data_IF_625151142425
#
_entry.id   IF_625151142425
#
_cell.length_a   1.000
_cell.length_b   1.000
_cell.length_c   1.000
_cell.angle_alpha   90.00
_cell.angle_beta   90.00
_cell.angle_gamma   90.00
#
_symmetry.space_group_name_H-M   'P 1'
#
loop_
_entity.id
_entity.type
_entity.pdbx_description
1 polymer ?
#
# COMPACT_ATOMS: atom_id res chain seq x y z
N UNK A 1 4.40 -4.18 0.15
CA UNK A 1 4.12 -5.12 -0.29
C UNK A 1 2.79 -5.83 0.10
N UNK A 2 1.65 -5.33 -0.67
CA UNK A 2 0.52 -6.23 -0.56
C UNK A 2 0.18 -6.81 -2.10
N UNK A 3 -0.12 -8.45 -2.10
CA UNK A 3 -1.09 -8.66 -3.08
C UNK A 3 -2.47 -8.26 -3.15
N UNK A 4 -2.80 -8.13 -4.61
CA UNK A 4 -3.79 -6.99 -4.97
C UNK A 4 -5.06 -7.78 -4.82
N UNK A 5 -5.09 -8.74 -4.49
CA UNK A 5 -6.72 -9.27 -3.94
C UNK A 5 -6.98 -9.03 -2.56
N UNK A 6 -5.85 -8.80 -1.12
CA UNK A 6 -5.36 -8.55 -0.57
C UNK A 6 -5.59 -7.33 -0.09
N UNK A 7 -5.17 -6.32 -1.06
CA UNK A 7 -5.77 -4.52 -1.36
C UNK A 7 -7.00 -4.67 -1.89
N UNK A 8 -7.70 -5.21 -2.12
CA UNK A 8 -8.99 -4.95 -2.79
C UNK A 8 -10.12 -4.96 -1.68
N UNK A 9 -9.75 -6.26 -0.89
CA UNK A 9 -10.46 -6.23 0.54
C UNK A 9 -10.29 -5.43 1.34
N UNK A 10 -9.46 -4.91 1.76
CA UNK A 10 -8.79 -3.63 2.02
C UNK A 10 -9.14 -2.43 1.85
N UNK A 11 -9.58 -2.03 0.41
CA UNK A 11 -10.40 -0.98 0.10
C UNK A 11 -11.88 -1.35 0.36
N UNK A 12 -12.12 -2.51 0.06
CA UNK A 12 -13.63 -2.40 0.41
C UNK A 12 -14.10 -2.75 1.77
N UNK A 13 -13.00 -2.61 2.56
CA UNK A 13 -13.67 -2.17 3.85
C UNK A 13 -12.81 -0.58 4.56
N UNK A 14 -12.50 0.03 3.75
CA UNK A 14 -11.43 1.55 4.17
C UNK A 14 -10.46 0.88 5.29
N UNK A 15 -9.57 0.49 4.59
CA UNK A 15 -8.83 -0.32 6.15
C UNK A 15 -7.29 -0.59 5.29
N UNK A 16 -6.26 0.33 5.89
CA UNK A 16 -4.72 -0.60 5.85
C UNK A 16 -4.40 -1.51 6.65
N UNK A 17 -4.00 -2.73 6.52
CA UNK A 17 -3.61 -3.50 7.27
C UNK A 17 -2.12 -3.81 6.49
N UNK A 18 -0.91 -3.64 7.70
CA UNK A 18 0.25 -4.00 6.81
C UNK A 18 0.91 -4.99 7.80
N UNK A 19 1.97 -5.70 7.55
CA UNK A 19 3.10 -6.84 7.93
C UNK A 19 1.64 -7.84 8.94
N UNK A 20 1.45 -7.90 7.97
CA UNK A 20 0.60 -9.11 9.19
C UNK A 20 0.39 -8.95 10.26
N UNK A 21 -0.72 -7.40 10.13
CA UNK A 21 -1.49 -7.12 10.99
C UNK A 21 -0.37 -6.46 12.32
N UNK A 22 0.65 -6.28 12.33
CA UNK A 22 1.58 -5.80 13.13
C UNK A 22 1.34 -4.05 13.18
N UNK A 23 1.99 -3.31 14.56
CA UNK A 23 1.44 -2.27 15.09
C UNK A 23 2.65 -1.51 14.44
N UNK A 24 3.40 -2.06 14.35
CA UNK A 24 4.79 -0.68 14.21
C UNK A 24 4.32 -0.25 13.10
N UNK A 25 3.97 -0.59 11.71
CA UNK A 25 4.03 0.09 10.39
C UNK A 25 2.44 1.22 10.30
N UNK A 26 1.15 0.43 10.75
CA UNK A 26 0.07 0.83 11.24
C UNK A 26 0.29 2.71 12.23
N UNK A 27 1.07 2.60 13.42
CA UNK A 27 1.24 3.19 13.98
C UNK A 27 2.37 4.94 13.89
N UNK A 28 3.00 4.40 12.36
CA UNK A 28 3.78 5.69 12.03
C UNK A 28 2.16 6.23 10.89
N UNK A 29 1.60 5.64 10.48
CA UNK A 29 0.40 6.66 10.02
C UNK A 29 -0.36 7.61 10.40
N UNK A 30 -0.32 9.16 9.88
CA UNK A 30 -0.88 10.24 10.42
C UNK A 30 -2.08 10.61 10.01
N UNK A 31 -3.25 11.12 10.15
CA UNK A 31 -4.18 11.82 9.11
C UNK A 31 -3.68 12.56 8.43
N UNK A 32 -4.23 12.38 7.07
CA UNK A 32 -3.58 13.06 5.81
C UNK A 32 -2.67 12.48 5.54
N UNK A 33 -1.89 11.34 6.00
CA UNK A 33 -0.81 10.99 4.90
C UNK A 33 -1.35 10.24 3.72
N UNK A 34 -0.83 10.28 2.57
CA UNK A 34 -1.23 9.55 1.18
C UNK A 34 -0.80 8.18 1.70
N UNK A 35 -1.05 7.26 1.00
CA UNK A 35 -0.72 5.57 1.16
C UNK A 35 -1.06 5.01 -0.43
N UNK A 36 0.01 4.56 -0.67
CA UNK A 36 -0.02 3.98 -2.24
C UNK A 36 0.20 2.41 -2.09
N UNK A 37 -0.46 1.30 -2.83
CA UNK A 37 -0.16 0.30 -2.87
C UNK A 37 0.39 -0.24 -3.53
N UNK A 38 2.03 -0.71 -3.69
CA UNK A 38 2.35 -1.58 -4.65
C UNK A 38 2.02 -3.42 -4.44
N UNK A 39 1.65 -3.99 -5.66
CA UNK A 39 1.61 -5.11 -5.52
C UNK A 39 2.38 -5.85 -6.70
N UNK A 40 3.19 -7.13 -6.05
CA UNK A 40 3.84 -7.42 -6.92
C UNK A 40 3.19 -8.52 -7.45
N UNK A 41 2.45 -9.37 -7.00
CA UNK A 41 1.53 -10.82 -7.74
C UNK A 41 0.27 -9.97 -7.79
N UNK A 42 -0.83 -10.54 -8.07
CA UNK A 42 -2.07 -10.97 -8.34
C UNK A 42 -2.45 -11.14 -7.40
N UNK A 43 -2.47 -12.80 -7.24
CA UNK A 43 -3.17 -12.85 -5.91
C UNK A 43 -2.06 -14.16 -5.19
N UNK A 44 -2.53 -14.07 -4.22
CA UNK A 44 -1.49 -15.14 -3.75
C UNK A 44 -1.83 -16.74 -3.47
N UNK A 45 -1.34 -17.66 -3.37
CA UNK A 45 0.47 -17.39 -3.14
C UNK A 45 0.98 -17.47 -4.62
N UNK A 46 0.32 -18.20 -5.82
CA UNK A 46 0.64 -18.13 -6.96
C UNK A 46 -0.08 -17.83 -8.28
N UNK A 47 -0.61 -16.47 -7.85
CA UNK A 47 -0.85 -15.55 -9.13
C UNK A 47 0.25 -15.03 -9.81
N UNK A 48 -0.10 -14.90 -10.98
CA UNK A 48 0.86 -14.16 -12.07
C UNK A 48 1.49 -12.78 -11.53
N UNK A 49 2.46 -12.34 -11.72
CA UNK A 49 3.53 -11.21 -11.53
C UNK A 49 2.87 -9.86 -12.20
N UNK A 50 2.23 -9.33 -11.20
CA UNK A 50 1.68 -7.73 -11.41
C UNK A 50 2.67 -6.53 -11.40
N UNK A 51 3.22 -6.10 -10.50
CA UNK A 51 4.55 -5.26 -10.46
C UNK A 51 3.50 -3.71 -10.27
N UNK A 52 2.68 -3.64 -9.79
CA UNK A 52 1.88 -2.05 -10.06
C UNK A 52 1.38 -1.87 -9.46
N UNK A 53 1.77 -0.25 -9.19
CA UNK A 53 0.41 0.41 -8.18
C UNK A 53 -0.88 0.28 -8.12
N UNK A 54 -1.72 -0.11 -6.90
CA UNK A 54 -2.85 -0.83 -6.96
C UNK A 54 -4.31 -0.27 -6.88
N UNK A 55 -3.86 0.59 -5.54
CA UNK A 55 -5.16 1.52 -4.68
C UNK A 55 -4.22 2.52 -4.00
N UNK A 56 -4.60 4.13 -3.86
CA UNK A 56 -4.32 4.88 -3.44
C UNK A 56 -5.53 5.74 -2.69
N UNK A 57 -4.61 6.29 -1.86
CA UNK A 57 -5.59 6.99 -0.84
C UNK A 57 -5.04 7.89 0.35
N UNK A 58 -6.07 8.73 1.11
CA UNK A 58 -5.77 9.25 2.43
C UNK A 58 -5.76 8.86 3.67
N UNK A 59 -5.01 8.64 4.49
CA UNK A 59 -5.28 7.87 6.12
C UNK A 59 -6.16 9.24 6.32
N UNK A 60 -7.55 8.33 6.66
CA UNK A 60 -8.72 8.99 7.69
C UNK A 60 -8.28 10.18 9.11
N UNK A 61 -9.36 10.49 9.43
CA UNK A 61 -8.61 10.85 10.69
C UNK A 61 -8.83 9.04 11.78
N UNK A 62 -8.81 9.54 13.27
CA UNK A 62 -9.05 8.74 14.17
C UNK A 62 -7.37 7.65 14.43
N UNK A 63 -7.73 6.95 15.30
CA UNK A 63 -6.39 6.13 16.04
C UNK A 63 -6.39 4.85 15.38
N UNK A 64 -5.14 4.10 15.13
CA UNK A 64 -4.52 2.83 15.15
C UNK A 64 -5.91 1.72 15.95
N UNK A 65 -6.53 0.87 15.49
CA UNK A 65 -7.84 -0.08 16.20
C UNK A 65 -7.27 -1.44 16.16
N UNK A 66 -7.48 -2.19 16.59
CA UNK A 66 -7.66 -3.63 16.32
C UNK A 66 -8.70 -4.54 15.64
N UNK A 67 -8.84 -4.94 14.58
CA UNK A 67 -9.72 -5.72 13.97
C UNK A 67 -10.34 -6.84 15.12
N UNK A 68 -11.56 -7.35 14.24
CA UNK A 68 -11.43 -8.77 14.86
C UNK A 68 -10.49 -9.89 14.43
N UNK A 69 -10.28 -11.11 15.59
CA UNK A 69 -9.36 -12.15 15.83
C UNK A 69 -9.78 -12.69 14.46
N UNK A 70 -8.56 -13.16 13.89
CA UNK A 70 -8.24 -13.75 12.54
C UNK A 70 -7.17 -15.04 12.57
N UNK A 71 -7.56 -16.44 12.14
CA UNK A 71 -6.48 -17.29 12.29
C UNK A 71 -5.52 -16.75 11.48
N UNK A 72 -4.09 -16.93 12.01
CA UNK A 72 -2.80 -16.15 11.08
C UNK A 72 -2.08 -18.32 11.14
N UNK A 73 -2.47 -19.13 10.15
CA UNK A 73 -1.91 -20.42 10.72
C UNK A 73 -1.01 -20.94 11.70
N UNK A 74 0.14 -20.93 11.81
CA UNK A 74 0.52 -21.41 13.07
C UNK A 74 0.79 -20.66 14.21
N UNK A 75 0.33 -18.96 13.73
CA UNK A 75 0.35 -17.82 14.83
C UNK A 75 -0.94 -18.11 15.52
N UNK A 76 -1.93 -18.75 15.20
CA UNK A 76 -3.03 -18.76 15.68
C UNK A 76 -3.90 -17.49 15.37
N UNK A 77 -4.65 -17.67 16.71
CA UNK A 77 -5.60 -16.02 17.10
C UNK A 77 -4.83 -15.17 16.88
N UNK A 78 -4.84 -14.18 15.83
CA UNK A 78 -4.42 -12.51 15.43
C UNK A 78 -5.56 -11.55 15.59
N UNK A 79 -5.33 -10.84 16.64
CA UNK A 79 -6.18 -9.55 16.02
C UNK A 79 -5.40 -8.17 15.61
N UNK A 80 -5.66 -8.15 14.29
CA UNK A 80 -4.59 -7.17 13.40
C UNK A 80 -4.73 -5.66 13.46
N UNK A 81 -3.87 -4.89 13.48
CA UNK A 81 -3.63 -3.34 13.98
C UNK A 81 -4.37 -2.75 12.44
N UNK A 82 -5.09 -2.41 12.07
CA UNK A 82 -5.90 -1.45 10.87
C UNK A 82 -5.83 -0.05 11.20
N UNK A 83 -5.86 0.90 9.84
CA UNK A 83 -5.83 2.37 9.71
C UNK A 83 -6.81 2.42 9.44
N UNK A 84 -7.69 3.48 9.38
CA UNK A 84 -8.90 3.89 8.32
C UNK A 84 -8.04 5.13 6.88
N UNK A 85 -9.04 4.60 6.25
CA UNK A 85 -8.07 4.58 4.73
C UNK A 85 -9.19 5.06 3.54
N UNK A 86 -9.11 6.52 3.41
CA UNK A 86 -10.68 7.04 2.08
C UNK A 86 -9.55 6.98 0.96
N UNK A 87 -9.99 5.73 0.29
CA UNK A 87 -9.42 5.55 -1.22
C UNK A 87 -9.90 6.40 -1.95
N UNK A 88 -9.36 6.14 -3.44
CA UNK A 88 -10.01 7.18 -4.14
C UNK A 88 -10.78 6.19 -5.57
N UNK A 89 -11.58 6.04 -5.62
CA UNK A 89 -12.62 5.35 -7.15
C UNK A 89 -11.72 6.00 -8.16
N UNK A 90 -12.07 4.81 -9.45
CA UNK A 90 -11.96 5.31 -10.47
C UNK A 90 -10.36 5.69 -10.86
N UNK A 91 -9.19 5.10 -9.96
CA UNK A 91 -8.05 4.98 -10.21
C UNK A 91 -7.49 3.65 -11.36
N UNK A 92 -6.78 4.31 -12.03
CA UNK A 92 -6.48 3.65 -12.68
C UNK A 92 -5.10 2.76 -11.90
N UNK A 93 -4.22 1.33 -12.41
CA UNK A 93 -3.62 0.60 -11.87
C UNK A 93 -2.46 0.51 -13.05
N UNK A 94 -1.24 1.28 -11.98
CA UNK A 94 -0.29 1.64 -12.88
C UNK A 94 1.10 0.89 -12.86
N UNK A 95 1.73 0.04 -13.55
CA UNK A 95 2.45 -0.81 -13.66
C UNK A 95 3.68 0.13 -13.57
N UNK A 96 4.54 -0.27 -12.35
CA UNK A 96 5.94 0.50 -11.91
C UNK A 96 6.85 0.66 -12.52
N UNK A 97 7.13 -0.35 -14.03
CA UNK A 97 8.36 -0.34 -14.96
C UNK A 97 8.41 0.84 -15.94
N UNK A 98 7.46 1.75 -16.35
CA UNK A 98 7.93 2.59 -16.79
C UNK A 98 7.92 4.31 -15.80
N UNK A 99 7.88 3.40 -14.81
CA UNK A 99 8.29 5.11 -13.56
C UNK A 99 9.49 4.69 -12.84
N UNK A 100 10.22 3.49 -12.80
CA UNK A 100 11.64 2.80 -12.76
C UNK A 100 12.59 4.22 -12.99
N UNK A 101 12.93 4.74 -14.19
CA UNK A 101 13.78 6.08 -14.34
C UNK A 101 13.14 7.20 -13.93
N UNK A 102 12.31 7.68 -13.21
CA UNK A 102 11.54 8.58 -13.12
C UNK A 102 11.54 8.45 -11.61
N UNK A 103 11.19 7.73 -10.38
CA UNK A 103 11.09 7.94 -8.90
C UNK A 103 12.61 7.63 -8.76
N UNK A 104 12.63 8.66 -7.40
CA UNK A 104 13.83 8.30 -6.76
C UNK A 104 13.68 7.28 -5.81
N UNK A 105 12.78 6.39 -6.22
CA UNK A 105 13.11 5.19 -5.00
C UNK A 105 13.91 4.54 -5.94
N UNK A 106 14.12 4.52 -7.36
CA UNK A 106 14.09 3.73 -8.01
C UNK A 106 15.74 4.02 -9.20
N UNK A 107 14.93 5.51 -9.53
CA UNK A 107 16.24 5.80 -10.73
C UNK A 107 17.62 5.47 -10.11
N UNK A 108 18.34 5.56 -9.10
CA UNK A 108 20.02 5.63 -8.55
C UNK A 108 19.43 4.63 -7.56
N UNK A 109 18.87 3.50 -7.20
CA UNK A 109 18.63 2.25 -6.50
C UNK A 109 18.73 0.90 -7.24
N UNK A 110 20.06 0.38 -7.63
CA UNK A 110 20.33 -0.92 -8.67
C UNK A 110 19.46 -2.07 -7.99
N UNK A 111 19.02 -2.28 -6.83
CA UNK A 111 18.45 -3.12 -6.14
C UNK A 111 17.19 -2.99 -5.17
N UNK A 112 16.40 -1.69 -5.99
CA UNK A 112 14.88 -1.41 -5.54
C UNK A 112 13.93 -2.14 -5.08
N UNK A 113 14.04 -3.44 -5.74
CA UNK A 113 13.16 -4.64 -5.08
C UNK A 113 13.58 -4.99 -3.95
N UNK A 114 14.64 -4.77 -3.52
CA UNK A 114 15.03 -5.42 -2.20
C UNK A 114 14.55 -4.51 -0.99
N UNK A 115 14.14 -3.01 -1.34
CA UNK A 115 13.88 -2.07 -0.38
C UNK A 115 11.95 -2.94 -0.41
N UNK A 116 11.49 -2.74 -1.68
CA UNK A 116 10.17 -3.41 -1.50
C UNK A 116 9.56 -3.92 -0.07
N UNK A 117 10.73 -5.25 -0.12
CA UNK A 117 10.44 -6.38 1.05
C UNK A 117 10.37 -5.88 2.28
N UNK A 118 10.70 -4.35 2.41
CA UNK A 118 10.74 -3.99 4.01
C UNK A 118 8.71 -4.14 4.38
N UNK A 119 8.11 -4.27 2.99
CA UNK A 119 6.91 -4.42 3.39
C UNK A 119 5.81 -2.79 3.64
N UNK A 120 6.56 -1.96 4.43
CA UNK A 120 5.86 -0.32 3.83
C UNK A 120 7.77 0.51 3.96
N UNK A 121 7.02 1.49 3.42
CA UNK A 121 7.87 2.44 3.42
C UNK A 121 7.39 3.57 3.16
N UNK A 122 8.61 4.86 3.81
CA UNK A 122 8.07 6.29 3.05
C UNK A 122 8.42 6.67 1.48
N UNK A 123 7.46 7.50 1.12
CA UNK A 123 7.59 7.92 -0.68
C UNK A 123 8.33 9.57 0.05
N UNK A 124 8.88 9.51 -0.90
CA UNK A 124 9.11 11.55 -1.20
C UNK A 124 8.22 12.32 -1.88
N UNK A 125 7.37 13.35 -1.58
CA UNK A 125 6.38 14.02 -2.17
C UNK A 125 7.06 13.68 -3.75
N UNK A 126 7.99 14.11 -4.46
CA UNK A 126 7.92 13.65 -5.72
C UNK A 126 7.59 12.44 -6.24
N UNK A 127 7.94 11.64 -5.38
CA UNK A 127 7.48 9.97 -6.30
C UNK A 127 6.20 9.18 -5.71
N UNK A 128 5.34 10.46 -4.51
CA UNK A 128 3.79 10.00 -4.33
C UNK A 128 2.95 10.88 -5.45
N UNK A 129 3.61 12.01 -5.91
CA UNK A 129 2.99 12.92 -6.71
C UNK A 129 3.24 12.13 -8.37
N UNK A 130 4.13 11.83 -8.71
CA UNK A 130 4.44 10.66 -10.05
C UNK A 130 3.51 10.04 -10.26
N UNK A 131 3.14 9.15 -8.66
CA UNK A 131 2.41 7.39 -9.11
C UNK A 131 1.11 8.45 -8.70
N UNK A 132 0.82 9.45 -7.71
CA UNK A 132 -0.39 9.92 -7.98
C UNK A 132 -1.20 10.13 -9.28
N UNK A 133 -0.49 10.71 -9.85
CA UNK A 133 -0.45 11.65 -11.87
C UNK A 133 -1.07 10.03 -12.49
N UNK A 134 -0.05 9.39 -12.66
CA UNK A 134 -0.18 8.47 -12.95
C UNK A 134 -1.53 7.36 -12.88
N UNK A 135 -1.68 7.57 -11.91
CA UNK A 135 -2.95 6.52 -11.16
C UNK A 135 -4.61 7.32 -11.73
N UNK A 136 -4.38 8.76 -11.92
CA UNK A 136 -5.36 9.73 -12.47
C UNK A 136 -6.21 10.37 -10.97
N UNK A 137 -5.05 9.93 -9.83
CA UNK A 137 -5.24 10.61 -8.67
C UNK A 137 -4.70 12.02 -7.84
N UNK A 138 -4.74 13.06 -9.45
CA UNK A 138 -3.90 14.27 -9.38
C UNK A 138 -4.44 15.06 -8.05
N UNK A 139 -6.00 15.30 -7.02
CA UNK A 139 -6.58 15.49 -6.01
C UNK A 139 -6.23 15.27 -4.97
N UNK A 140 -4.97 14.21 -4.69
CA UNK A 140 -4.32 13.97 -3.81
C UNK A 140 -3.14 14.55 -3.40
N UNK A 141 -2.36 15.04 -4.86
CA UNK A 141 -1.40 16.09 -4.68
C UNK A 141 -1.46 17.76 -4.59
N UNK A 142 -1.09 18.35 -3.64
CA UNK A 142 -1.48 19.94 -3.85
C UNK A 142 -0.70 20.77 -4.57
#
# INVERSE_FOLDING_TARGET
MVHRDHVRRGVEQGIAQVKHGARAGIARMSPGDGLVYYSPLDVYPSGAALRSFTAIGVVADGDPWQGAAMMMGDKGDVRPWRRRVEYLEGIAEVPIAPLLPVLELTRDTPNWGWLMRRGLLELTPHDFGVIAHEMGADTLVP
#
